data_IF_378149500785
#
_entry.id   IF_378149500785
#
_cell.length_a   1.000
_cell.length_b   1.000
_cell.length_c   1.000
_cell.angle_alpha   90.00
_cell.angle_beta   90.00
_cell.angle_gamma   90.00
#
_symmetry.space_group_name_H-M   'P 1'
#
loop_
_entity.id
_entity.type
_entity.pdbx_description
1 polymer ?
#
# COMPACT_ATOMS: atom_id res chain seq x y z
N UNK A 1 -1.20 -2.86 -18.16
CA UNK A 1 -0.77 -4.11 -17.72
C UNK A 1 0.50 -4.11 -16.86
N UNK A 2 1.04 -4.91 -15.79
CA UNK A 2 2.63 -4.80 -15.71
C UNK A 2 2.93 -6.08 -17.07
N UNK A 3 4.60 -6.21 -16.66
CA UNK A 3 5.52 -6.97 -17.55
C UNK A 3 5.38 -8.70 -16.80
N UNK A 4 4.44 -9.42 -17.34
CA UNK A 4 4.56 -10.73 -17.27
C UNK A 4 5.99 -11.85 -16.73
N UNK A 5 6.53 -11.06 -18.23
CA UNK A 5 8.39 -12.06 -18.07
C UNK A 5 9.41 -11.93 -17.15
N UNK A 6 8.95 -10.50 -16.51
CA UNK A 6 9.38 -10.13 -15.41
C UNK A 6 9.20 -10.29 -14.05
N UNK A 7 7.76 -10.58 -13.84
CA UNK A 7 6.87 -10.85 -12.71
C UNK A 7 6.52 -9.56 -12.02
N UNK A 8 6.65 -8.76 -12.88
CA UNK A 8 6.92 -7.17 -11.72
C UNK A 8 5.63 -6.90 -11.62
N UNK A 9 5.15 -5.96 -11.02
CA UNK A 9 4.11 -5.31 -10.17
C UNK A 9 3.76 -4.24 -10.62
N UNK A 10 4.14 -3.75 -11.00
CA UNK A 10 3.41 -2.05 -11.94
C UNK A 10 3.66 -1.87 -13.76
N UNK A 11 2.88 -1.47 -13.89
CA UNK A 11 1.50 -0.45 -13.41
C UNK A 11 0.29 -1.48 -13.28
N UNK A 12 -0.05 -2.65 -12.06
CA UNK A 12 -1.47 -2.91 -11.60
C UNK A 12 -1.83 -1.60 -10.57
N UNK A 13 -2.98 -2.08 -10.70
CA UNK A 13 -4.13 -1.26 -9.43
C UNK A 13 -4.15 -2.25 -8.32
N UNK A 14 -4.16 -1.62 -7.21
CA UNK A 14 -4.25 -2.40 -5.71
C UNK A 14 -5.50 -1.72 -5.35
N UNK A 15 -6.50 -2.38 -4.34
CA UNK A 15 -7.38 -2.57 -3.62
C UNK A 15 -7.29 -2.95 -2.12
N UNK A 16 -8.25 -2.20 -1.34
CA UNK A 16 -7.52 -2.62 0.41
C UNK A 16 -9.25 -2.58 0.41
N UNK A 17 -9.49 -3.38 1.08
CA UNK A 17 -11.39 -3.46 1.40
C UNK A 17 -11.03 -4.04 2.70
N UNK A 18 -12.27 -3.26 3.76
CA UNK A 18 -11.91 -2.91 4.91
C UNK A 18 -12.08 -1.98 5.62
N UNK A 19 -12.40 -1.78 6.67
CA UNK A 19 -11.95 -0.47 7.63
C UNK A 19 -11.43 -0.63 8.85
N UNK A 20 -10.72 -1.44 8.50
CA UNK A 20 -9.48 -1.48 9.96
C UNK A 20 -10.23 -1.54 11.28
N UNK A 21 -11.25 -2.01 11.60
CA UNK A 21 -11.94 -1.30 13.06
C UNK A 21 -12.46 -0.28 13.22
N UNK A 22 -11.73 0.79 12.20
CA UNK A 22 -12.57 2.02 12.09
C UNK A 22 -10.66 2.95 12.12
N UNK A 23 -9.89 2.18 12.05
CA UNK A 23 -8.33 2.35 11.59
C UNK A 23 -8.35 3.42 10.48
N UNK A 24 -8.80 2.79 9.32
CA UNK A 24 -8.91 2.88 7.75
C UNK A 24 -9.89 4.17 7.11
N UNK A 25 -9.71 5.10 6.18
CA UNK A 25 -11.20 5.38 6.43
C UNK A 25 -11.18 4.86 4.48
N UNK A 26 -12.35 4.39 4.07
CA UNK A 26 -13.34 3.78 2.83
C UNK A 26 -13.52 5.11 2.40
N UNK A 27 -13.78 4.57 1.21
CA UNK A 27 -14.33 5.33 -0.13
C UNK A 27 -13.16 6.45 -0.54
N UNK A 28 -12.10 5.82 -0.93
CA UNK A 28 -11.03 6.98 -1.64
C UNK A 28 -10.39 6.30 -2.56
N UNK A 29 -9.99 6.84 -3.71
CA UNK A 29 -9.54 6.80 -5.03
C UNK A 29 -8.38 7.66 -4.56
N UNK A 30 -6.79 6.71 -4.34
CA UNK A 30 -6.08 7.70 -4.11
C UNK A 30 -4.76 7.01 -5.29
N UNK A 31 -4.21 8.03 -6.37
CA UNK A 31 -2.84 8.37 -7.22
C UNK A 31 -1.89 8.39 -6.25
N UNK A 32 -0.72 7.77 -5.94
CA UNK A 32 0.53 8.02 -5.78
C UNK A 32 1.72 8.23 -6.82
N UNK A 33 2.36 8.55 -6.85
CA UNK A 33 3.39 8.94 -7.63
C UNK A 33 4.15 7.54 -8.22
N UNK A 34 4.08 7.55 -9.55
CA UNK A 34 4.71 6.54 -10.11
C UNK A 34 6.00 5.67 -9.63
N UNK A 35 5.56 4.56 -10.48
CA UNK A 35 6.32 3.57 -9.55
C UNK A 35 6.78 3.41 -8.12
N UNK A 36 5.52 4.09 -7.19
CA UNK A 36 5.16 3.87 -5.53
C UNK A 36 5.59 2.55 -5.00
N UNK A 37 6.43 1.76 -4.15
CA UNK A 37 6.20 0.33 -4.10
C UNK A 37 5.22 -0.04 -3.51
N UNK A 38 4.68 -1.38 -3.64
CA UNK A 38 3.57 -1.99 -2.84
C UNK A 38 3.76 -2.27 -1.75
N UNK A 39 5.09 -2.02 -1.16
CA UNK A 39 5.80 -1.91 0.43
C UNK A 39 4.97 -1.03 1.08
N UNK A 40 5.01 0.01 0.61
CA UNK A 40 4.45 0.81 1.44
C UNK A 40 3.00 0.75 2.19
N UNK A 41 2.31 0.13 1.17
CA UNK A 41 0.37 -0.16 1.12
C UNK A 41 1.24 -0.94 2.57
N UNK A 42 1.80 -2.30 2.34
CA UNK A 42 1.73 -3.16 3.00
C UNK A 42 2.33 -2.73 4.59
N UNK A 43 3.34 -1.56 4.47
CA UNK A 43 3.94 -1.26 5.86
C UNK A 43 2.96 -0.36 6.12
N UNK A 44 1.81 0.51 5.64
CA UNK A 44 0.90 1.15 6.21
C UNK A 44 -0.72 -0.05 7.03
N UNK A 45 -0.68 -0.85 5.93
CA UNK A 45 -1.54 -1.98 6.57
C UNK A 45 -1.08 -2.62 8.09
N UNK A 46 0.25 -2.77 8.30
CA UNK A 46 0.88 -3.45 9.25
C UNK A 46 0.37 -2.47 10.63
N UNK A 47 1.03 -1.31 10.29
CA UNK A 47 1.17 -0.26 11.20
C UNK A 47 -0.48 -0.02 11.45
N UNK A 48 -1.58 0.23 10.98
CA UNK A 48 -3.09 0.47 11.22
C UNK A 48 -3.48 -0.68 11.74
N UNK A 49 -2.88 -1.93 11.60
CA UNK A 49 -3.09 -2.80 12.64
C UNK A 49 -2.79 -2.99 13.99
N UNK A 50 -2.29 -2.41 14.53
CA UNK A 50 -1.27 -1.80 15.65
C UNK A 50 -0.15 -2.50 15.99
N UNK A 51 0.97 -2.80 15.03
CA UNK A 51 1.61 -3.39 14.70
C UNK A 51 2.88 -2.30 14.44
N UNK A 52 3.94 -2.07 14.83
CA UNK A 52 4.93 -1.40 15.20
C UNK A 52 6.06 -1.65 14.02
N UNK A 53 6.50 -1.07 12.81
CA UNK A 53 7.04 -1.89 12.03
C UNK A 53 7.97 -0.38 11.39
N UNK A 54 9.08 0.26 11.02
CA UNK A 54 9.69 1.15 10.80
C UNK A 54 10.10 0.43 8.92
N UNK A 55 10.10 -0.45 8.79
CA UNK A 55 10.44 -0.50 7.34
C UNK A 55 9.70 -2.09 7.05
N UNK A 56 9.27 -2.45 5.78
CA UNK A 56 8.54 -3.52 5.27
C UNK A 56 9.11 -3.58 3.64
N UNK A 57 10.04 -4.87 3.73
CA UNK A 57 10.55 -5.17 2.17
C UNK A 57 11.28 -3.73 1.74
N UNK A 58 11.01 -3.51 0.52
CA UNK A 58 11.84 -1.85 -0.32
C UNK A 58 10.71 -0.75 -0.12
N UNK A 59 9.85 -1.09 1.43
CA UNK A 59 9.30 0.88 1.28
C UNK A 59 10.03 1.31 1.51
N UNK A 60 9.63 2.52 1.03
CA UNK A 60 9.74 3.94 1.58
C UNK A 60 9.45 4.80 2.80
N UNK A 61 8.19 4.39 2.72
CA UNK A 61 7.30 5.15 3.94
C UNK A 61 5.90 4.21 3.76
N UNK A 62 5.17 4.75 4.84
CA UNK A 62 3.75 5.30 4.79
C UNK A 62 2.72 5.87 3.71
N UNK A 63 2.23 5.25 3.51
CA UNK A 63 0.52 6.31 2.45
C UNK A 63 0.04 7.23 3.85
N UNK A 64 -0.14 8.36 3.25
CA UNK A 64 -0.63 9.54 4.27
C UNK A 64 -1.56 9.43 3.84
N UNK A 65 -2.45 9.51 5.04
CA UNK A 65 -3.95 10.23 4.84
C UNK A 65 -5.14 8.84 4.72
N UNK A 66 -4.71 7.93 5.00
CA UNK A 66 -5.83 6.77 4.36
C UNK A 66 -5.69 6.08 6.40
#
# INVERSE_FOLDING_TARGET
>A
MANSDLHNNYPVPNILVGGGAGALSGGQQIELPERTSISNLHLTILNKAGLDYESFGDSTGEIAGV
#
